data_IF_988770766171
#
_entry.id   IF_988770766171
#
_cell.length_a   1.000
_cell.length_b   1.000
_cell.length_c   1.000
_cell.angle_alpha   90.00
_cell.angle_beta   90.00
_cell.angle_gamma   90.00
#
_symmetry.space_group_name_H-M   'P 1'
#
loop_
_entity.id
_entity.type
_entity.pdbx_description
1 polymer ?
#
# COMPACT_ATOMS: atom_id res chain seq x y z
N UNK A 1 -21.08 -25.85 -2.07
CA UNK A 1 -20.34 -24.70 -2.13
C UNK A 1 -19.36 -24.91 -3.49
N UNK A 2 -19.45 -24.12 -4.48
CA UNK A 2 -18.95 -23.88 -5.63
C UNK A 2 -17.83 -23.20 -5.94
N UNK A 3 -16.52 -23.56 -6.45
CA UNK A 3 -15.02 -23.22 -6.25
C UNK A 3 -15.18 -22.21 -8.16
N UNK A 4 -15.84 -22.73 -8.51
CA UNK A 4 -15.96 -21.60 -9.91
C UNK A 4 -15.75 -20.50 -9.60
N UNK A 5 -15.50 -19.84 -10.72
CA UNK A 5 -15.14 -18.14 -10.97
C UNK A 5 -16.33 -18.22 -11.69
N UNK A 6 -17.65 -17.13 -11.21
CA UNK A 6 -18.32 -16.57 -12.51
C UNK A 6 -18.08 -16.32 -13.95
N UNK A 7 -18.58 -16.34 -14.53
CA UNK A 7 -18.17 -16.06 -16.00
C UNK A 7 -17.93 -14.80 -15.99
N UNK A 8 -18.23 -13.57 -15.36
CA UNK A 8 -17.59 -12.15 -15.29
C UNK A 8 -15.86 -12.28 -14.80
N UNK A 9 -15.79 -13.01 -13.79
CA UNK A 9 -14.29 -12.85 -13.20
C UNK A 9 -13.67 -13.66 -14.18
N UNK A 10 -14.00 -14.77 -14.99
CA UNK A 10 -13.28 -15.37 -15.78
C UNK A 10 -13.01 -14.44 -17.37
N UNK A 11 -14.02 -13.58 -17.49
CA UNK A 11 -13.23 -12.69 -18.25
C UNK A 11 -12.31 -11.65 -18.17
N UNK A 12 -12.61 -11.11 -16.67
CA UNK A 12 -11.43 -10.74 -16.44
C UNK A 12 -10.29 -11.23 -16.14
N UNK A 13 -10.13 -12.54 -15.93
CA UNK A 13 -8.80 -13.15 -15.29
C UNK A 13 -8.04 -13.44 -16.71
N UNK A 14 -9.02 -13.69 -17.48
CA UNK A 14 -8.35 -13.67 -19.33
C UNK A 14 -7.77 -12.75 -20.12
N UNK A 15 -8.65 -11.66 -19.48
CA UNK A 15 -8.02 -10.59 -19.88
C UNK A 15 -6.03 -9.59 -19.47
N UNK A 16 -5.97 -10.27 -18.14
CA UNK A 16 -4.66 -10.30 -17.38
C UNK A 16 -4.06 -11.63 -18.36
N UNK A 17 -4.42 -12.66 -18.06
CA UNK A 17 -4.04 -13.93 -19.11
C UNK A 17 -3.02 -12.91 -20.88
N UNK A 18 -4.06 -12.70 -21.51
CA UNK A 18 -3.55 -12.30 -22.48
C UNK A 18 -2.84 -10.78 -22.55
N UNK A 19 -2.61 -10.40 -21.59
CA UNK A 19 -1.85 -9.05 -21.18
C UNK A 19 -0.33 -9.46 -20.80
N UNK A 20 -0.48 -10.91 -20.17
CA UNK A 20 0.74 -11.17 -19.70
C UNK A 20 1.53 -12.09 -21.31
N UNK A 21 0.60 -12.32 -21.84
CA UNK A 21 1.42 -13.16 -23.33
C UNK A 21 0.95 -12.21 -24.27
N UNK A 22 0.94 -10.93 -23.97
CA UNK A 22 1.08 -9.89 -25.18
C UNK A 22 2.87 -9.30 -25.53
N UNK A 23 3.32 -9.79 -24.41
CA UNK A 23 5.12 -9.18 -24.72
C UNK A 23 6.15 -10.50 -23.59
N UNK A 24 7.01 -10.14 -23.87
CA UNK A 24 8.23 -10.69 -23.18
C UNK A 24 8.38 -10.15 -22.22
N UNK A 25 7.59 -10.45 -20.96
CA UNK A 25 7.34 -9.55 -20.04
C UNK A 25 8.78 -9.80 -19.18
N UNK A 26 9.31 -10.87 -18.75
CA UNK A 26 10.59 -11.61 -18.06
C UNK A 26 11.49 -10.74 -18.15
N UNK A 27 12.21 -10.31 -19.77
CA UNK A 27 12.75 -9.43 -20.43
C UNK A 27 12.93 -7.89 -19.66
N UNK A 28 11.68 -7.54 -19.54
CA UNK A 28 11.46 -6.22 -18.93
C UNK A 28 11.58 -6.04 -17.44
N UNK A 29 11.02 -7.18 -16.90
CA UNK A 29 11.30 -7.69 -15.36
C UNK A 29 12.46 -7.71 -15.16
N UNK A 30 13.53 -8.23 -15.59
CA UNK A 30 15.15 -8.01 -15.32
C UNK A 30 15.65 -6.73 -15.40
N UNK A 31 15.18 -6.08 -16.47
CA UNK A 31 15.87 -4.92 -16.84
C UNK A 31 15.51 -4.30 -15.38
N UNK A 32 14.11 -4.03 -15.05
CA UNK A 32 13.83 -3.35 -13.80
C UNK A 32 14.49 -3.70 -12.51
N UNK A 33 15.04 -4.84 -12.56
CA UNK A 33 15.31 -5.47 -11.45
C UNK A 33 16.96 -4.92 -11.27
N UNK A 34 18.01 -5.41 -12.35
CA UNK A 34 19.01 -4.77 -12.68
C UNK A 34 19.27 -3.21 -12.16
N UNK A 35 18.45 -2.23 -12.66
CA UNK A 35 18.73 -1.40 -12.39
C UNK A 35 17.78 -0.40 -11.07
N UNK A 36 16.74 -1.48 -10.69
CA UNK A 36 16.54 -1.20 -9.13
C UNK A 36 15.22 0.07 -9.49
N UNK A 37 14.37 -0.16 -10.84
CA UNK A 37 13.41 0.59 -11.13
C UNK A 37 11.91 -0.10 -10.86
N UNK A 38 11.30 0.67 -10.28
CA UNK A 38 9.68 0.22 -10.57
C UNK A 38 9.35 0.17 -11.80
N UNK A 39 8.77 -0.96 -12.34
CA UNK A 39 8.30 -1.77 -13.48
C UNK A 39 6.78 -0.99 -13.92
N UNK A 40 7.01 0.30 -14.13
CA UNK A 40 5.85 1.68 -14.51
C UNK A 40 5.26 0.92 -15.28
N UNK A 41 5.52 1.00 -16.47
CA UNK A 41 5.02 0.25 -17.87
C UNK A 41 4.29 -0.19 -17.82
N UNK A 42 4.23 -1.75 -17.08
CA UNK A 42 3.93 -3.19 -17.05
C UNK A 42 2.64 -2.82 -15.96
N UNK A 43 3.31 -2.21 -15.14
CA UNK A 43 1.61 -1.72 -13.42
C UNK A 43 0.50 -1.18 -14.41
N UNK A 44 1.06 -0.10 -15.11
CA UNK A 44 0.12 0.96 -15.58
C UNK A 44 -0.86 0.01 -16.59
N UNK A 45 -0.08 -0.59 -17.51
CA UNK A 45 -1.41 -1.67 -18.42
C UNK A 45 -1.99 -2.81 -17.11
N UNK A 46 -1.92 -3.13 -16.10
CA UNK A 46 -2.24 -3.94 -15.33
C UNK A 46 -3.92 -3.28 -14.79
N UNK A 47 -3.40 -1.43 -14.45
CA UNK A 47 -4.39 -0.30 -14.15
C UNK A 47 -5.29 0.14 -15.29
N UNK A 48 -5.07 0.04 -16.83
CA UNK A 48 -5.71 0.04 -17.55
C UNK A 48 -6.73 -0.79 -17.50
N UNK A 49 -6.66 -1.92 -17.55
CA UNK A 49 -7.33 -3.41 -17.17
C UNK A 49 -8.57 -3.46 -16.12
N UNK A 50 -8.03 -2.47 -15.34
CA UNK A 50 -8.79 -1.92 -14.18
C UNK A 50 -8.38 -2.83 -12.60
N UNK A 51 -6.64 -2.97 -12.54
CA UNK A 51 -6.54 -3.52 -11.47
C UNK A 51 -6.82 -2.98 -10.52
N UNK A 52 -6.21 -1.36 -10.24
CA UNK A 52 -6.55 -0.57 -9.07
C UNK A 52 -8.16 -0.68 -8.57
N UNK A 53 -8.92 -0.93 -9.45
CA UNK A 53 -10.49 -0.57 -9.23
C UNK A 53 -11.07 -1.94 -9.05
N UNK A 54 -10.46 -3.05 -8.89
CA UNK A 54 -11.40 -4.21 -8.48
C UNK A 54 -11.91 -4.57 -6.99
N UNK A 55 -11.29 -3.68 -6.18
CA UNK A 55 -11.67 -3.41 -4.83
C UNK A 55 -12.63 -2.68 -4.61
N UNK A 56 -12.55 -1.37 -5.71
CA UNK A 56 -13.32 -0.01 -5.35
C UNK A 56 -14.87 -0.41 -5.82
N UNK A 57 -15.79 0.33 -5.42
CA UNK A 57 -16.99 0.75 -5.44
C UNK A 57 -17.39 1.53 -7.06
N UNK A 58 -18.48 1.38 -7.65
CA UNK A 58 -18.47 2.43 -9.03
C UNK A 58 -18.88 3.97 -8.60
N UNK A 59 -18.89 4.31 -6.81
CA UNK A 59 -19.32 5.29 -6.48
C UNK A 59 -17.94 6.10 -6.65
N UNK A 60 -16.88 5.10 -6.81
CA UNK A 60 -15.53 5.80 -6.74
C UNK A 60 -14.74 5.61 -8.18
N UNK A 61 -15.45 5.56 -8.64
CA UNK A 61 -14.30 4.50 -10.32
C UNK A 61 -14.29 3.36 -10.60
N UNK A 62 -14.43 2.19 -9.34
CA UNK A 62 -14.70 1.00 -9.21
C UNK A 62 -15.21 0.50 -10.02
N UNK A 63 -14.56 -1.09 -10.32
CA UNK A 63 -15.44 -1.98 -10.78
C UNK A 63 -16.76 -2.59 -10.62
N UNK A 64 -17.03 -2.00 -9.09
CA UNK A 64 -17.95 -2.37 -8.51
C UNK A 64 -19.04 -4.03 -8.34
N UNK A 65 -18.04 -4.94 -8.75
CA UNK A 65 -17.59 -6.21 -8.00
C UNK A 65 -18.66 -6.85 -7.03
N UNK A 66 -19.34 -8.13 -7.27
CA UNK A 66 -20.14 -8.54 -6.04
C UNK A 66 -18.67 -9.28 -5.10
N UNK A 67 -17.83 -9.84 -5.94
CA UNK A 67 -16.82 -10.61 -4.78
C UNK A 67 -15.33 -10.48 -5.34
N UNK A 68 -15.03 -8.69 -5.17
CA UNK A 68 -13.86 -8.74 -5.49
C UNK A 68 -12.30 -9.13 -4.87
N UNK A 69 -12.35 -9.60 -3.75
CA UNK A 69 -11.45 -10.46 -3.03
C UNK A 69 -11.18 -11.66 -4.56
N UNK A 70 -12.39 -12.54 -4.06
CA UNK A 70 -11.91 -13.40 -5.13
C UNK A 70 -11.30 -13.33 -6.49
N UNK A 71 -11.89 -12.23 -7.15
CA UNK A 71 -11.64 -12.00 -8.47
C UNK A 71 -10.30 -11.36 -8.02
N UNK A 72 -9.50 -10.57 -7.20
CA UNK A 72 -8.22 -10.07 -6.97
C UNK A 72 -7.33 -11.64 -6.58
N UNK A 73 -7.49 -12.17 -6.13
CA UNK A 73 -6.82 -13.54 -5.52
C UNK A 73 -6.89 -14.21 -6.85
N UNK A 74 -7.34 -14.31 -7.90
CA UNK A 74 -7.68 -15.47 -9.03
C UNK A 74 -6.98 -14.39 -10.38
N UNK A 75 -6.65 -13.05 -9.84
CA UNK A 75 -5.42 -12.26 -11.17
C UNK A 75 -3.89 -12.30 -10.48
N UNK A 76 -3.93 -12.32 -9.58
CA UNK A 76 -3.31 -12.59 -8.51
C UNK A 76 -2.35 -14.32 -8.89
N UNK A 77 -3.11 -15.24 -8.72
CA UNK A 77 -2.74 -16.55 -9.28
C UNK A 77 -2.00 -16.63 -10.81
N UNK A 78 -2.72 -15.67 -11.68
CA UNK A 78 -2.48 -15.75 -13.08
C UNK A 78 -1.03 -15.02 -12.95
N UNK A 79 -0.83 -13.31 -12.42
CA UNK A 79 0.22 -12.82 -12.67
C UNK A 79 1.41 -13.48 -12.38
N UNK A 80 1.00 -14.04 -10.97
CA UNK A 80 2.36 -15.36 -10.59
C UNK A 80 2.93 -16.27 -11.61
N UNK A 81 1.91 -17.32 -11.73
CA UNK A 81 1.84 -18.07 -12.74
C UNK A 81 3.32 -17.51 -13.99
N UNK A 82 3.15 -16.23 -14.50
CA UNK A 82 3.79 -15.67 -15.17
C UNK A 82 5.37 -15.17 -14.34
N UNK A 83 5.39 -15.39 -13.76
CA UNK A 83 6.59 -14.53 -12.40
C UNK A 83 6.26 -13.54 -12.96
N UNK A 84 5.62 -12.60 -12.87
CA UNK A 84 5.41 -10.98 -12.51
C UNK A 84 5.56 -10.78 -11.12
N UNK A 85 6.39 -9.78 -11.13
CA UNK A 85 6.92 -9.10 -9.64
C UNK A 85 5.79 -9.04 -9.13
N UNK A 86 4.64 -9.40 -8.50
CA UNK A 86 3.28 -9.16 -7.66
C UNK A 86 3.55 -8.09 -6.44
N UNK A 87 5.02 -8.70 -5.52
CA UNK A 87 5.01 -7.77 -4.41
C UNK A 87 5.14 -6.03 -5.03
N UNK A 88 5.26 -5.42 -5.82
CA UNK A 88 5.02 -4.37 -6.62
C UNK A 88 3.84 -3.48 -6.63
N UNK A 89 2.58 -4.52 -6.22
CA UNK A 89 1.07 -4.20 -7.01
C UNK A 89 0.17 -4.33 -5.25
N UNK A 90 1.00 -4.35 -4.27
CA UNK A 90 0.27 -4.63 -2.71
C UNK A 90 -0.82 -2.94 -2.51
N UNK A 91 -0.05 -1.82 -3.06
CA UNK A 91 -0.48 -0.88 -2.23
C UNK A 91 -1.76 -0.51 -3.05
N UNK A 92 -1.76 -1.30 -4.56
CA UNK A 92 -2.90 -0.65 -5.61
C UNK A 92 -4.28 -0.83 -5.18
N UNK A 93 -4.56 -2.31 -4.88
CA UNK A 93 -5.86 -2.62 -3.87
C UNK A 93 -6.45 -2.27 -2.79
N UNK A 94 -5.34 -1.18 -2.17
CA UNK A 94 -5.71 -0.78 -0.64
C UNK A 94 -6.57 0.57 -0.92
N UNK A 95 -7.11 1.63 -1.85
CA UNK A 95 -7.53 2.28 -2.36
C UNK A 95 -9.01 2.37 -1.57
N UNK A 96 -9.38 1.17 -1.31
CA UNK A 96 -10.43 0.84 -0.69
C UNK A 96 -10.57 1.38 1.16
N UNK A 97 -9.05 1.04 1.54
CA UNK A 97 -8.67 1.57 2.68
C UNK A 97 -9.18 3.09 2.99
N UNK A 98 -8.26 3.95 1.95
CA UNK A 98 -8.45 5.26 1.86
C UNK A 98 -9.49 5.75 1.80
N UNK A 99 -10.51 5.36 0.61
CA UNK A 99 -12.13 5.52 0.61
C UNK A 99 -12.69 5.46 2.07
N UNK A 100 -12.36 4.29 3.00
CA UNK A 100 -13.40 4.37 3.92
C UNK A 100 -12.83 4.80 4.98
N UNK A 101 -11.65 5.42 5.42
CA UNK A 101 -11.06 5.78 6.50
C UNK A 101 -10.80 7.49 6.35
N UNK A 102 -10.40 7.83 5.20
CA UNK A 102 -9.85 9.27 4.78
C UNK A 102 -11.05 10.10 4.59
N UNK A 103 -10.10 11.62 4.68
CA UNK A 103 -10.74 12.76 4.29
C UNK A 103 -11.24 12.92 3.04
N UNK A 104 -12.43 14.08 2.58
CA UNK A 104 -12.22 13.89 1.51
C UNK A 104 -10.98 14.39 0.29
N UNK A 105 -10.47 15.15 1.37
CA UNK A 105 -8.84 16.00 0.80
C UNK A 105 -7.70 14.67 0.66
N UNK A 106 -8.15 13.36 1.51
CA UNK A 106 -6.76 12.35 1.21
C UNK A 106 -8.05 11.61 0.41
N UNK A 107 -8.77 11.45 0.11
CA UNK A 107 -9.52 10.30 -0.39
C UNK A 107 -9.01 11.25 -2.46
N UNK A 108 -9.14 12.23 -2.24
CA UNK A 108 -8.92 13.19 -3.70
C UNK A 108 -7.50 13.07 -4.29
N UNK A 109 -6.42 13.10 -3.15
CA UNK A 109 -5.48 13.06 -3.43
C UNK A 109 -4.68 11.83 -3.82
N UNK A 110 -5.01 10.56 -3.33
CA UNK A 110 -5.06 9.38 -3.72
C UNK A 110 -5.55 8.92 -4.79
N UNK A 111 -6.44 9.31 -4.74
CA UNK A 111 -7.38 9.00 -5.78
C UNK A 111 -7.45 9.37 -7.67
N UNK A 112 -6.48 10.86 -7.42
CA UNK A 112 -5.88 11.23 -8.62
C UNK A 112 -4.70 10.63 -9.51
N UNK A 113 -4.56 9.38 -8.64
CA UNK A 113 -3.52 8.41 -9.65
C UNK A 113 -4.00 7.16 -9.75
N UNK A 114 -5.67 7.02 -9.74
CA UNK A 114 -6.47 5.70 -10.32
C UNK A 114 -6.07 5.67 -11.86
N UNK A 115 -5.80 4.65 -12.27
CA UNK A 115 -5.56 4.12 -13.56
C UNK A 115 -3.97 4.67 -14.02
N UNK A 116 -3.74 5.41 -13.41
CA UNK A 116 -1.94 5.09 -13.79
C UNK A 116 -0.65 4.47 -13.31
N UNK A 117 -1.15 4.03 -12.84
CA UNK A 117 0.13 2.72 -12.07
C UNK A 117 0.89 3.58 -11.24
N UNK A 118 0.71 4.13 -10.67
CA UNK A 118 2.13 5.56 -9.71
C UNK A 118 1.29 4.80 -8.34
N UNK A 119 2.74 4.82 -7.51
CA UNK A 119 2.39 4.40 -6.25
C UNK A 119 2.62 6.00 -5.68
N UNK A 120 1.23 6.32 -4.83
CA UNK A 120 1.45 7.22 -3.98
C UNK A 120 1.21 7.80 -2.72
N UNK A 121 0.81 6.70 -2.05
CA UNK A 121 0.85 6.20 -0.85
C UNK A 121 1.01 4.70 -0.11
N UNK A 122 1.61 4.61 1.09
CA UNK A 122 1.67 3.08 1.28
C UNK A 122 1.71 3.57 2.82
N UNK A 123 1.70 2.66 3.95
CA UNK A 123 1.10 2.03 5.18
C UNK A 123 3.10 2.04 5.86
N UNK A 124 3.24 2.61 6.98
CA UNK A 124 4.31 2.54 8.12
C UNK A 124 4.22 2.19 9.48
N UNK A 125 4.32 0.85 9.34
CA UNK A 125 4.32 0.47 10.49
C UNK A 125 5.45 0.18 11.54
N UNK A 126 6.33 -0.84 11.10
CA UNK A 126 7.21 -1.54 11.46
C UNK A 126 8.35 -0.23 12.00
N UNK A 127 8.98 -0.69 13.12
CA UNK A 127 10.30 0.03 13.25
C UNK A 127 11.42 -0.77 14.03
N UNK A 128 12.74 -0.02 14.30
CA UNK A 128 13.81 -1.26 14.40
C UNK A 128 13.80 -2.00 15.90
N UNK A 129 12.33 -1.48 16.82
CA UNK A 129 12.61 -2.27 17.90
C UNK A 129 11.25 -3.04 18.26
N UNK A 130 10.06 -2.97 17.18
CA UNK A 130 8.65 -3.21 17.24
C UNK A 130 8.26 -3.79 15.72
N UNK A 131 8.48 -5.26 15.50
CA UNK A 131 7.70 -5.73 14.21
C UNK A 131 6.57 -6.19 14.47
N UNK A 132 6.65 -7.76 15.12
CA UNK A 132 5.24 -8.08 15.45
C UNK A 132 4.60 -8.11 16.52
N UNK A 133 5.50 -7.30 17.38
CA UNK A 133 4.52 -6.69 18.35
C UNK A 133 4.24 -5.20 18.07
N UNK A 134 3.34 -4.87 17.60
CA UNK A 134 2.68 -3.66 17.12
C UNK A 134 2.64 -2.64 18.41
N UNK A 135 2.24 -3.32 19.11
CA UNK A 135 2.07 -2.64 20.79
C UNK A 135 3.55 -2.27 21.45
N UNK A 136 4.80 -2.46 20.90
CA UNK A 136 6.05 -1.98 21.15
C UNK A 136 6.55 -0.81 20.42
N UNK A 137 5.73 -0.17 19.69
CA UNK A 137 6.39 1.12 19.02
C UNK A 137 6.56 2.21 19.57
N UNK A 138 7.79 2.44 19.07
CA UNK A 138 8.36 3.46 19.98
C UNK A 138 7.85 5.33 19.32
N UNK A 139 7.44 5.56 17.88
CA UNK A 139 7.22 6.47 17.67
C UNK A 139 6.03 7.37 17.81
N UNK A 140 6.28 8.54 18.42
CA UNK A 140 5.02 9.07 19.21
C UNK A 140 4.41 10.24 18.26
N UNK A 141 3.53 11.25 19.03
CA UNK A 141 2.72 11.90 18.30
C UNK A 141 2.65 12.76 19.75
N UNK A 142 3.07 14.37 20.02
CA UNK A 142 2.45 15.05 20.93
C UNK A 142 1.65 16.19 20.39
N UNK A 143 0.50 16.63 21.40
CA UNK A 143 -0.15 18.22 20.79
C UNK A 143 -0.07 19.31 21.90
N UNK A 144 0.86 20.20 21.21
CA UNK A 144 1.30 20.87 21.68
C UNK A 144 1.24 22.27 21.15
N UNK A 145 0.08 23.33 21.56
CA UNK A 145 -0.08 25.20 20.91
C UNK A 145 -1.18 24.58 19.83
N UNK A 146 -1.88 23.59 19.76
CA UNK A 146 -2.84 23.35 18.82
C UNK A 146 -1.87 22.93 17.71
N UNK A 147 -0.85 22.20 17.64
CA UNK A 147 -0.36 21.58 16.49
C UNK A 147 -0.06 20.39 16.97
N UNK A 148 0.31 19.27 15.81
CA UNK A 148 0.37 18.07 16.33
C UNK A 148 1.99 17.74 15.94
N UNK A 149 3.10 17.13 16.59
CA UNK A 149 4.41 16.98 16.75
C UNK A 149 4.55 15.38 16.65
N UNK A 150 5.23 14.90 15.35
CA UNK A 150 5.48 13.47 15.15
C UNK A 150 7.07 13.38 15.25
N UNK A 151 7.39 12.30 16.11
CA UNK A 151 8.66 12.24 16.58
C UNK A 151 8.76 10.52 16.25
N UNK A 152 9.95 10.03 15.46
CA UNK A 152 10.12 8.68 15.44
C UNK A 152 11.37 8.45 14.60
N UNK A 153 11.33 6.14 14.53
CA UNK A 153 11.83 6.15 13.11
C UNK A 153 11.07 5.07 12.54
N UNK A 154 10.70 4.19 11.37
CA UNK A 154 9.83 3.51 10.37
C UNK A 154 10.86 2.71 9.93
N UNK A 155 11.21 1.39 9.77
CA UNK A 155 12.17 0.63 9.23
C UNK A 155 11.46 -0.51 8.55
N UNK A 156 12.06 -0.67 6.92
CA UNK A 156 11.60 -1.92 5.91
C UNK A 156 10.14 -1.20 5.60
N UNK A 157 10.43 0.10 5.06
CA UNK A 157 9.25 0.14 4.76
C UNK A 157 8.94 0.91 2.73
N UNK A 158 8.72 -0.73 2.12
CA UNK A 158 8.50 -0.47 0.96
C UNK A 158 7.80 0.72 0.51
N UNK A 159 8.06 1.22 -1.03
CA UNK A 159 7.96 2.11 -1.43
C UNK A 159 8.32 3.43 -1.33
N UNK A 160 8.99 3.51 -0.29
CA UNK A 160 8.55 4.90 0.63
C UNK A 160 9.47 5.81 -0.13
N UNK A 161 10.36 5.57 -0.99
CA UNK A 161 11.41 6.91 -1.55
C UNK A 161 10.15 7.30 -2.91
N UNK A 162 8.95 6.49 -3.33
CA UNK A 162 8.61 6.66 -4.83
C UNK A 162 7.25 7.33 -3.96
N UNK A 163 6.88 7.27 -2.81
CA UNK A 163 5.32 7.44 -2.72
C UNK A 163 5.33 8.64 -2.16
N UNK A 164 4.28 10.32 -1.86
CA UNK A 164 3.94 11.24 -1.87
C UNK A 164 3.32 11.20 0.20
N UNK A 165 2.78 10.13 0.20
CA UNK A 165 2.12 10.03 1.91
C UNK A 165 2.74 8.63 2.21
N UNK A 166 2.83 8.60 3.12
CA UNK A 166 2.89 7.37 4.17
C UNK A 166 1.70 7.40 5.56
N UNK A 167 0.69 7.08 5.28
CA UNK A 167 -0.06 6.12 6.90
C UNK A 167 0.99 5.76 8.21
N UNK A 168 1.05 6.65 8.87
CA UNK A 168 2.04 6.58 10.04
C UNK A 168 1.30 6.07 11.49
N UNK A 169 1.98 5.04 12.19
CA UNK A 169 1.18 4.73 13.06
C UNK A 169 1.93 5.09 14.28
N UNK A 170 1.63 6.05 15.20
CA UNK A 170 2.23 6.78 16.35
C UNK A 170 1.08 6.18 17.38
N UNK A 171 2.04 6.23 18.52
CA UNK A 171 1.82 6.53 20.10
C UNK A 171 1.38 7.99 20.36
N UNK A 172 0.37 8.15 21.62
CA UNK A 172 -0.25 9.54 22.31
C UNK A 172 1.38 9.51 23.01
N UNK A 173 2.39 10.33 22.87
CA UNK A 173 3.41 10.72 24.30
C UNK A 173 2.88 10.88 25.48
N UNK A 174 1.74 11.62 25.52
CA UNK A 174 1.20 11.41 26.85
C UNK A 174 0.07 10.29 27.72
N UNK A 175 -0.47 9.63 26.70
CA UNK A 175 -0.97 8.58 27.07
C UNK A 175 -0.44 7.19 26.02
N UNK A 176 0.33 6.53 26.49
CA UNK A 176 1.21 5.52 25.22
C UNK A 176 -0.11 4.26 25.07
N UNK A 177 -1.26 4.09 25.57
CA UNK A 177 -2.28 3.12 25.09
C UNK A 177 -2.89 3.76 24.26
N UNK A 178 -2.71 5.07 23.68
CA UNK A 178 -3.48 5.51 22.89
C UNK A 178 -3.18 5.76 21.36
N UNK A 179 -3.15 4.90 20.23
CA UNK A 179 -2.69 4.73 18.69
C UNK A 179 -3.48 5.86 18.06
N UNK A 180 -2.78 6.47 17.36
CA UNK A 180 -3.41 7.38 16.04
C UNK A 180 -2.18 7.46 14.64
N UNK A 181 -3.35 7.12 13.58
CA UNK A 181 -2.67 7.04 12.36
C UNK A 181 -2.60 8.51 11.89
N UNK A 182 -1.45 8.70 10.96
CA UNK A 182 -1.44 9.85 10.22
C UNK A 182 -1.68 9.91 8.87
N UNK A 183 -2.09 10.39 7.98
CA UNK A 183 -1.90 10.73 6.50
C UNK A 183 -0.52 11.68 6.35
N UNK A 184 0.51 11.52 6.39
CA UNK A 184 2.26 12.23 6.26
C UNK A 184 2.39 12.54 5.00
N UNK A 185 2.34 13.61 4.50
CA UNK A 185 3.14 14.09 3.26
C UNK A 185 4.82 13.93 3.36
N UNK A 186 5.66 13.09 2.77
CA UNK A 186 6.55 13.06 2.51
C UNK A 186 7.98 14.70 2.38
N UNK A 187 7.12 15.08 2.05
CA UNK A 187 7.55 16.50 1.57
C UNK A 187 7.83 17.45 2.91
N UNK A 188 6.83 17.47 4.00
CA UNK A 188 7.28 18.09 5.15
C UNK A 188 8.20 18.08 6.18
N UNK A 189 8.93 19.22 6.13
CA UNK A 189 10.03 19.43 7.03
C UNK A 189 10.26 18.21 8.02
N UNK A 190 11.41 18.33 8.43
CA UNK A 190 11.88 16.73 9.75
C UNK A 190 11.36 15.49 9.13
N UNK A 191 11.14 15.42 8.02
CA UNK A 191 10.98 13.49 7.62
C UNK A 191 12.07 13.55 6.92
N UNK A 192 12.90 12.34 7.02
CA UNK A 192 14.26 12.15 5.89
C UNK A 192 14.03 10.53 5.67
N UNK A 193 14.56 10.22 4.57
CA UNK A 193 14.53 8.55 4.13
C UNK A 193 16.06 8.50 4.23
N UNK A 194 16.23 6.95 3.85
CA UNK A 194 17.14 6.11 4.36
C UNK A 194 17.10 5.38 3.63
N UNK A 195 17.37 5.12 2.68
CA UNK A 195 17.38 3.55 1.36
C UNK A 195 18.01 1.98 2.05
N UNK A 196 17.67 1.10 2.69
CA UNK A 196 17.90 -0.31 2.21
C UNK A 196 18.59 -0.56 1.10
N UNK A 197 19.29 -1.37 0.99
CA UNK A 197 20.07 -2.40 0.29
C UNK A 197 19.34 -3.74 0.42
N UNK A 198 18.86 -4.29 -0.84
CA UNK A 198 18.22 -5.93 -0.69
C UNK A 198 19.01 -6.21 -1.58
N UNK A 199 18.41 -7.96 -1.09
CA UNK A 199 18.94 -9.09 -2.17
C UNK A 199 17.90 -9.40 -3.03
N UNK A 200 16.80 -9.02 -3.02
CA UNK A 200 15.86 -9.36 -3.96
C UNK A 200 14.76 -8.40 -3.76
N UNK A 201 14.03 -8.43 -4.84
CA UNK A 201 12.59 -7.60 -4.75
C UNK A 201 13.37 -6.14 -5.25
N UNK A 202 13.91 -6.33 -5.95
CA UNK A 202 14.59 -4.85 -6.15
C UNK A 202 13.89 -3.45 -7.19
N UNK A 203 12.71 -4.00 -7.46
CA UNK A 203 12.32 -3.41 -8.44
C UNK A 203 10.89 -1.79 -7.71
N UNK A 204 11.42 -2.40 -5.84
CA UNK A 204 10.88 -1.44 -5.34
C UNK A 204 11.07 -0.81 -4.13
N UNK A 205 11.36 0.36 -3.98
CA UNK A 205 12.18 0.67 -2.85
C UNK A 205 11.93 0.10 -1.65
N UNK A 206 12.78 0.42 -0.73
CA UNK A 206 12.89 -0.18 1.05
C UNK A 206 13.65 0.82 1.71
N UNK A 207 13.13 1.68 2.62
CA UNK A 207 13.67 2.91 3.21
C UNK A 207 13.39 2.81 4.57
N UNK A 208 14.54 3.23 5.54
CA UNK A 208 14.30 3.72 7.50
C UNK A 208 13.50 4.99 6.81
N UNK A 209 12.66 5.50 7.46
CA UNK A 209 12.15 6.70 6.91
C UNK A 209 11.93 7.16 8.88
N UNK A 210 12.72 8.50 9.20
CA UNK A 210 13.07 9.57 10.26
C UNK A 210 11.67 10.29 10.21
N UNK A 211 11.44 10.77 11.30
CA UNK A 211 9.87 11.74 11.89
C UNK A 211 11.23 12.41 13.08
N UNK A 212 11.54 14.08 12.99
CA UNK A 212 12.09 14.83 14.21
C UNK A 212 11.57 15.66 13.77
N UNK A 213 10.56 16.27 14.86
CA UNK A 213 9.60 17.35 14.96
C UNK A 213 8.66 17.54 13.91
N UNK A 214 8.01 16.88 13.18
CA UNK A 214 7.53 17.00 11.99
C UNK A 214 5.78 17.48 12.15
N UNK A 215 5.79 18.82 12.12
CA UNK A 215 4.29 19.12 12.00
C UNK A 215 3.54 18.88 11.40
N UNK A 216 2.33 18.36 12.27
CA UNK A 216 1.00 17.88 11.47
C UNK A 216 -0.29 18.37 12.18
N UNK A 217 -1.40 19.09 11.57
CA UNK A 217 -2.44 19.37 11.90
C UNK A 217 -3.58 18.19 12.06
N UNK A 218 -4.87 18.48 12.34
CA UNK A 218 -5.93 17.91 12.18
C UNK A 218 -6.40 16.85 11.19
N UNK A 219 -6.41 17.59 10.01
CA UNK A 219 -6.54 17.03 8.88
C UNK A 219 -6.03 15.88 8.21
N UNK A 220 -4.27 16.20 8.87
CA UNK A 220 -3.46 14.93 8.71
C UNK A 220 -3.36 13.76 9.65
N UNK A 221 -4.50 13.65 10.46
CA UNK A 221 -4.78 12.22 11.39
C UNK A 221 -5.80 11.76 10.15
N UNK A 222 -5.50 9.97 10.17
CA UNK A 222 -6.10 9.04 9.21
C UNK A 222 -7.35 8.38 9.68
N UNK A 223 -8.44 8.31 9.48
CA UNK A 223 -9.42 8.01 10.38
C UNK A 223 -9.87 8.73 11.59
N UNK A 224 -9.50 7.82 12.93
CA UNK A 224 -10.10 8.81 14.05
C UNK A 224 -8.96 8.76 15.25
N UNK A 225 -8.65 10.10 15.75
CA UNK A 225 -7.67 9.28 16.95
C UNK A 225 -7.79 8.54 17.82
N UNK A 226 -6.90 8.02 18.68
CA UNK A 226 -7.08 6.96 19.42
C UNK A 226 -7.88 5.47 18.70
N UNK A 227 -7.99 5.31 17.62
CA UNK A 227 -8.20 4.19 17.01
C UNK A 227 -7.15 3.41 16.11
N UNK A 228 -5.99 3.73 15.56
CA UNK A 228 -5.42 3.38 14.69
C UNK A 228 -4.67 2.04 15.42
N UNK A 229 -4.74 1.96 16.58
CA UNK A 229 -4.02 -0.03 16.90
C UNK A 229 -5.22 -1.19 16.29
N UNK A 230 -6.22 -0.82 16.50
CA UNK A 230 -8.01 -1.41 15.63
C UNK A 230 -7.38 -1.38 14.44
N UNK A 231 -7.64 0.15 13.57
CA UNK A 231 -7.49 -0.04 12.03
C UNK A 231 -6.46 -0.62 11.56
N UNK A 232 -5.12 -0.65 12.17
CA UNK A 232 -4.11 -1.06 11.45
C UNK A 232 -4.16 -2.61 11.59
N UNK A 233 -4.49 -3.62 12.56
CA UNK A 233 -4.80 -4.80 12.87
C UNK A 233 -6.37 -5.41 11.87
N UNK A 234 -7.03 -4.58 11.28
CA UNK A 234 -8.04 -4.24 10.42
C UNK A 234 -7.30 -4.72 9.17
N UNK A 235 -6.59 -3.74 8.84
CA UNK A 235 -6.00 -4.14 7.57
C UNK A 235 -4.99 -5.06 7.25
N UNK A 236 -3.94 -5.17 8.41
CA UNK A 236 -3.61 -6.40 8.23
C UNK A 236 -4.68 -8.11 8.11
N UNK A 237 -5.38 -7.90 8.04
CA UNK A 237 -6.18 -9.20 7.78
C UNK A 237 -6.61 -8.83 6.20
N UNK A 238 -6.36 -7.51 5.77
CA UNK A 238 -6.73 -7.76 4.08
C UNK A 238 -5.24 -7.76 3.78
N UNK A 239 -4.47 -7.58 4.11
CA UNK A 239 -3.04 -8.20 3.45
C UNK A 239 -2.32 -9.22 3.53
N UNK A 240 -2.65 -9.97 4.60
CA UNK A 240 -2.57 -11.21 4.86
C UNK A 240 -2.55 -12.31 3.99
N UNK A 241 -4.37 -12.44 3.73
CA UNK A 241 -4.73 -12.87 2.16
C UNK A 241 -4.11 -12.42 1.17
N UNK A 242 -3.61 -11.24 0.81
CA UNK A 242 -3.58 -10.57 -0.86
C UNK A 242 -1.82 -11.14 -0.84
N UNK A 243 -0.96 -11.08 0.61
CA UNK A 243 0.46 -12.22 0.33
C UNK A 243 0.18 -13.24 -0.05
N UNK A 244 -0.64 -13.66 0.38
CA UNK A 244 -1.08 -15.62 0.49
C UNK A 244 -1.37 -15.92 -1.03
N UNK A 245 -2.16 -14.51 -1.92
CA UNK A 245 -2.67 -15.10 -3.04
C UNK A 245 -1.55 -15.01 -4.37
N UNK A 246 -0.53 -13.81 -3.74
CA UNK A 246 0.82 -13.80 -4.43
C UNK A 246 1.81 -14.53 -4.32
N UNK A 247 1.96 -15.23 -3.27
CA UNK A 247 2.67 -16.40 -3.01
C UNK A 247 2.04 -17.44 -4.25
N UNK A 248 0.86 -17.90 -3.91
CA UNK A 248 0.54 -18.80 -4.47
C UNK A 248 0.12 -19.10 -5.91
N UNK A 249 -0.09 -18.16 -6.44
CA UNK A 249 0.11 -17.89 -7.60
C UNK A 249 1.45 -18.37 -8.40
N UNK A 250 2.75 -17.80 -7.73
CA UNK A 250 4.32 -18.07 -7.67
C UNK A 250 4.63 -19.36 -7.65
N UNK A 251 3.98 -20.17 -6.54
CA UNK A 251 4.48 -21.72 -6.51
C UNK A 251 3.85 -22.59 -7.18
#
# INVERSE_FOLDING_TARGET
MDFKLTDEQELIVDSYREYMESENWETYFHECDEKHEYPLRWVKGLCELGFDQIMLPESHGGLGLEQPCVTLMAVYEILGKYGAPTYVLYQLPGFETIIREGTEEQIEAVMSTLGSGEQIWNSACTEPGAGSDVGALATTYKRENGKIYLNGTKTFITSSAGVKYLVIMAKNADDPTMFTEFFLDMSKPGVKLSPLTKLGLRMDSCCEVYMDNVELEEKDIFGKEGNGFMRGVSDFNFERWLVGACDYGTA
#
